data_IF_393241850279
#
_entry.id   IF_393241850279
#
_cell.length_a   1.000
_cell.length_b   1.000
_cell.length_c   1.000
_cell.angle_alpha   90.00
_cell.angle_beta   90.00
_cell.angle_gamma   90.00
#
_symmetry.space_group_name_H-M   'P 1'
#
loop_
_entity.id
_entity.type
_entity.pdbx_description
1 polymer ?
#
# COMPACT_ATOMS: atom_id res chain seq x y z
N UNK A 1 5.23 6.39 -15.55
CA UNK A 1 4.14 7.01 -14.41
C UNK A 1 3.47 7.83 -15.02
N UNK A 2 2.20 8.47 -14.77
CA UNK A 2 1.46 9.42 -15.04
C UNK A 2 1.00 9.83 -13.87
N UNK A 3 0.39 11.41 -13.75
CA UNK A 3 0.25 12.28 -12.75
C UNK A 3 -0.42 11.29 -11.61
N UNK A 4 -1.53 10.87 -11.99
CA UNK A 4 -2.67 10.13 -11.23
C UNK A 4 -1.63 8.92 -10.33
N UNK A 5 -0.65 8.53 -11.05
CA UNK A 5 -0.31 7.00 -10.94
C UNK A 5 0.64 7.49 -9.45
N UNK A 6 1.17 9.06 -9.44
CA UNK A 6 2.21 9.29 -8.33
C UNK A 6 1.89 9.47 -7.35
N UNK A 7 0.03 10.40 -7.34
CA UNK A 7 -0.75 10.72 -6.33
C UNK A 7 -1.28 9.35 -5.48
N UNK A 8 -1.58 8.24 -6.45
CA UNK A 8 -2.02 7.18 -5.63
C UNK A 8 -0.71 6.46 -4.93
N UNK A 9 0.45 6.03 -5.63
CA UNK A 9 2.11 6.04 -4.85
C UNK A 9 1.99 6.57 -3.25
N UNK A 10 1.66 8.11 -3.67
CA UNK A 10 2.60 8.64 -2.70
C UNK A 10 1.20 8.66 -1.63
N UNK A 11 0.21 8.37 -1.76
CA UNK A 11 -1.23 7.79 -0.67
C UNK A 11 -1.01 7.09 -0.50
N UNK A 12 -0.40 5.60 -0.91
CA UNK A 12 0.12 3.90 -0.05
C UNK A 12 1.07 4.39 0.98
N UNK A 13 2.27 5.02 0.15
CA UNK A 13 3.57 5.03 0.86
C UNK A 13 3.00 6.14 2.49
N UNK A 14 2.36 7.03 1.83
CA UNK A 14 1.99 7.59 3.29
C UNK A 14 0.91 7.17 4.36
N UNK A 15 0.08 6.10 3.92
CA UNK A 15 -0.59 5.63 4.98
C UNK A 15 0.37 4.41 5.36
N UNK A 16 1.04 4.07 5.09
CA UNK A 16 2.11 2.46 5.02
C UNK A 16 2.83 3.32 6.28
N UNK A 17 3.26 4.39 6.29
CA UNK A 17 4.07 5.78 6.90
C UNK A 17 3.68 5.98 8.10
N UNK A 18 2.28 6.37 7.88
CA UNK A 18 1.22 6.13 9.45
C UNK A 18 1.04 5.21 10.12
N UNK A 19 0.94 4.25 9.62
CA UNK A 19 0.76 3.10 10.69
C UNK A 19 1.97 2.85 11.08
N UNK A 20 1.79 2.16 12.39
CA UNK A 20 3.15 1.96 12.94
C UNK A 20 3.89 0.71 13.02
N UNK A 21 4.91 1.29 11.99
CA UNK A 21 5.73 0.12 11.20
C UNK A 21 6.52 -0.80 12.22
N UNK A 22 6.55 -0.81 13.88
CA UNK A 22 7.11 -1.63 14.47
C UNK A 22 6.52 -2.95 14.68
N UNK A 23 5.15 -2.19 15.02
CA UNK A 23 3.88 -3.23 15.36
C UNK A 23 3.10 -4.18 14.37
N UNK A 24 3.65 -3.41 12.76
CA UNK A 24 3.37 -4.07 11.57
C UNK A 24 4.41 -5.50 11.42
N UNK A 25 5.43 -4.64 11.84
CA UNK A 25 6.31 -6.04 11.65
C UNK A 25 6.46 -7.13 12.93
N UNK A 26 6.30 -6.78 13.32
CA UNK A 26 6.39 -7.64 15.50
C UNK A 26 4.77 -8.79 14.65
N UNK A 27 3.73 -7.84 14.41
CA UNK A 27 2.57 -9.00 13.98
C UNK A 27 3.25 -9.43 12.30
N UNK A 28 4.03 -9.61 12.09
CA UNK A 28 4.50 -10.34 10.26
C UNK A 28 3.27 -10.26 9.55
N UNK A 29 3.12 -8.56 9.72
CA UNK A 29 2.04 -8.18 8.60
C UNK A 29 2.63 -7.50 7.69
N UNK A 30 2.37 -7.86 6.18
CA UNK A 30 2.58 -8.24 4.79
C UNK A 30 1.93 -7.00 4.22
N UNK A 31 1.86 -5.73 3.37
CA UNK A 31 1.06 -4.99 2.14
C UNK A 31 0.73 -6.27 1.45
N UNK A 32 -1.08 -5.70 1.16
CA UNK A 32 -1.48 -6.75 0.13
C UNK A 32 -2.33 -6.36 -0.55
N UNK A 33 -3.13 -7.71 -1.40
CA UNK A 33 -4.56 -7.18 -1.92
C UNK A 33 -4.30 -6.32 -3.32
N UNK A 34 -5.35 -5.85 -3.65
CA UNK A 34 -5.77 -5.18 -4.96
C UNK A 34 -4.38 -3.53 -4.95
N UNK A 35 -4.17 -2.95 -4.24
CA UNK A 35 -3.37 -2.16 -4.37
C UNK A 35 -2.01 -2.76 -4.29
N UNK A 36 -1.82 -3.36 -3.38
CA UNK A 36 -0.32 -3.94 -3.76
C UNK A 36 -0.13 -4.36 -5.14
N UNK A 37 -0.94 -5.18 -5.53
CA UNK A 37 -0.68 -5.73 -7.38
C UNK A 37 -0.85 -4.69 -8.08
N UNK A 38 -2.01 -3.39 -8.20
CA UNK A 38 -1.57 -2.05 -9.19
C UNK A 38 -0.20 -1.55 -8.84
N UNK A 39 0.52 -1.32 -7.79
CA UNK A 39 1.47 -0.97 -7.13
C UNK A 39 2.78 -1.87 -8.19
N UNK A 40 2.57 -3.19 -7.89
CA UNK A 40 3.61 -4.15 -8.74
C UNK A 40 3.26 -4.42 -10.30
N UNK A 41 2.38 -3.77 -10.66
CA UNK A 41 2.44 -3.50 -12.02
C UNK A 41 2.37 -2.95 -13.04
N UNK A 42 2.84 -1.71 -11.93
CA UNK A 42 3.00 0.32 -12.59
C UNK A 42 1.42 0.82 -13.10
N UNK A 43 0.83 0.09 -12.64
CA UNK A 43 -0.73 0.46 -12.89
C UNK A 43 -1.76 1.49 -11.85
N UNK A 44 -2.60 2.29 -12.73
CA UNK A 44 -3.14 2.87 -11.53
C UNK A 44 -4.16 2.60 -11.45
N UNK A 45 -5.06 2.07 -9.91
CA UNK A 45 -6.39 2.07 -9.07
C UNK A 45 -6.22 2.71 -8.31
N UNK A 46 -7.92 3.60 -8.44
CA UNK A 46 -8.19 4.17 -7.06
C UNK A 46 -9.02 2.97 -6.35
N UNK A 47 -8.00 3.19 -4.93
CA UNK A 47 -8.60 2.40 -3.77
C UNK A 47 -8.73 3.28 -2.59
N UNK A 48 -9.46 3.12 -2.03
CA UNK A 48 -9.60 3.43 -0.38
C UNK A 48 -9.45 2.85 0.95
N UNK A 49 -9.14 1.38 0.28
CA UNK A 49 -8.26 0.18 1.42
C UNK A 49 -7.30 0.04 0.91
N UNK A 50 -6.32 -0.14 2.29
CA UNK A 50 -5.45 -0.66 2.37
C UNK A 50 -4.78 -2.19 2.89
N UNK A 51 -4.76 -3.19 2.34
CA UNK A 51 -4.77 -4.27 2.98
C UNK A 51 -3.87 -5.21 3.26
N UNK A 52 -3.15 -5.75 4.77
CA UNK A 52 -2.47 -6.52 4.85
C UNK A 52 -2.71 -7.79 5.56
N UNK A 53 -1.70 -8.72 4.74
CA UNK A 53 -2.19 -10.55 5.46
C UNK A 53 -1.23 -10.31 6.50
N UNK A 54 -1.84 -10.85 7.74
CA UNK A 54 -0.61 -11.60 9.00
C UNK A 54 -0.61 -12.86 8.94
N UNK A 55 0.40 -13.47 9.78
CA UNK A 55 0.47 -14.77 10.03
C UNK A 55 -0.08 -15.26 11.40
#
# INVERSE_FOLDING_TARGET
>A
MNGLMRKAINRAHFVTHAFNSELLQEAQCSFGGGAAIALSLDEYRESADVDFLCA
#
